data_IF_511344637244
#
_entry.id   IF_511344637244
#
_cell.length_a   1.000
_cell.length_b   1.000
_cell.length_c   1.000
_cell.angle_alpha   90.00
_cell.angle_beta   90.00
_cell.angle_gamma   90.00
#
_symmetry.space_group_name_H-M   'P 1'
#
loop_
_entity.id
_entity.type
_entity.pdbx_description
1 polymer ?
#
# COMPACT_ATOMS: atom_id res chain seq x y z
N UNK A 1 5.36 -20.86 -14.35
CA UNK A 1 5.38 -21.42 -15.83
C UNK A 1 4.67 -20.62 -16.84
N UNK A 2 5.08 -20.20 -17.68
CA UNK A 2 4.60 -19.36 -18.98
C UNK A 2 3.95 -17.97 -18.78
N UNK A 3 4.20 -17.44 -17.58
CA UNK A 3 3.66 -16.31 -17.00
C UNK A 3 4.74 -14.82 -18.20
N UNK A 4 3.94 -14.53 -19.18
CA UNK A 4 4.84 -13.32 -19.40
C UNK A 4 5.15 -11.94 -18.45
N UNK A 5 6.87 -12.12 -18.28
CA UNK A 5 6.98 -10.81 -17.14
C UNK A 5 6.49 -9.65 -17.69
N UNK A 6 5.84 -8.84 -18.98
CA UNK A 6 6.05 -7.54 -18.92
C UNK A 6 3.90 -7.52 -18.89
N UNK A 7 3.58 -8.79 -18.31
CA UNK A 7 1.79 -9.06 -17.90
C UNK A 7 2.03 -9.00 -16.59
N UNK A 8 3.22 -8.55 -15.91
CA UNK A 8 3.06 -8.58 -14.05
C UNK A 8 3.71 -7.15 -13.92
N UNK A 9 3.23 -6.45 -12.60
CA UNK A 9 3.49 -5.48 -12.32
C UNK A 9 4.19 -6.30 -10.73
N UNK A 10 5.37 -6.52 -10.88
CA UNK A 10 6.48 -6.43 -9.89
C UNK A 10 6.88 -5.35 -8.74
N UNK A 11 6.29 -5.55 -7.31
CA UNK A 11 6.86 -4.52 -6.47
C UNK A 11 7.97 -5.34 -5.38
N UNK A 12 8.84 -4.90 -5.02
CA UNK A 12 9.37 -5.07 -3.87
C UNK A 12 9.95 -4.41 -2.83
N UNK A 13 10.43 -4.28 -1.88
CA UNK A 13 10.92 -3.90 -0.81
C UNK A 13 12.60 -3.70 -0.18
N UNK A 14 13.03 -2.87 0.09
CA UNK A 14 14.00 -3.10 1.21
C UNK A 14 14.12 -2.89 2.52
N UNK A 15 14.67 -3.38 3.14
CA UNK A 15 14.05 -3.22 4.55
C UNK A 15 14.69 -2.20 5.70
N UNK A 16 13.79 -1.16 6.74
CA UNK A 16 14.50 -0.76 6.83
C UNK A 16 15.99 -0.51 7.56
N UNK A 17 16.54 -1.91 8.05
CA UNK A 17 17.52 -1.96 8.81
C UNK A 17 18.49 -2.31 7.41
N UNK A 18 18.27 -1.90 6.12
CA UNK A 18 19.12 -2.25 4.91
C UNK A 18 18.92 -1.05 4.20
N UNK A 19 18.89 0.45 4.78
CA UNK A 19 18.96 1.77 4.38
C UNK A 19 19.80 2.61 3.52
N UNK A 20 21.45 2.16 4.56
CA UNK A 20 22.36 2.14 3.79
C UNK A 20 22.53 2.01 2.41
N UNK A 21 23.20 3.01 1.38
CA UNK A 21 23.25 3.41 -0.29
C UNK A 21 23.94 2.09 -1.04
N UNK A 22 24.86 1.26 -0.28
CA UNK A 22 25.30 0.22 -0.61
C UNK A 22 24.05 -1.31 -0.41
N UNK A 23 23.92 -0.74 0.57
CA UNK A 23 23.06 -2.39 0.88
C UNK A 23 21.64 -2.13 0.37
N UNK A 24 20.88 -0.97 0.05
CA UNK A 24 19.82 -0.61 -0.58
C UNK A 24 20.02 -1.02 -2.21
N UNK A 25 21.32 -1.05 -2.57
CA UNK A 25 21.38 -1.73 -3.98
C UNK A 25 21.38 -3.34 -4.15
N UNK A 26 22.31 -3.72 -2.95
CA UNK A 26 22.52 -5.18 -2.85
C UNK A 26 21.19 -5.44 -2.58
N UNK A 27 20.19 -5.30 -1.83
CA UNK A 27 18.96 -5.99 -1.32
C UNK A 27 18.25 -5.73 -2.53
N UNK A 28 18.31 -4.88 -3.63
CA UNK A 28 17.55 -4.83 -4.95
C UNK A 28 18.20 -5.93 -5.78
N UNK A 29 19.37 -6.32 -5.90
CA UNK A 29 19.91 -7.49 -6.36
C UNK A 29 19.45 -8.39 -6.18
N UNK A 30 19.65 -8.95 -4.75
CA UNK A 30 18.87 -9.99 -4.54
C UNK A 30 17.48 -10.57 -4.80
N UNK A 31 16.85 -9.04 -4.50
CA UNK A 31 15.60 -9.34 -4.79
C UNK A 31 14.96 -9.72 -6.32
N UNK A 32 15.79 -9.19 -6.78
CA UNK A 32 15.57 -9.51 -8.37
C UNK A 32 16.18 -10.88 -8.96
N UNK A 33 17.33 -11.26 -8.17
CA UNK A 33 17.38 -12.62 -8.83
C UNK A 33 16.85 -13.88 -8.00
N UNK A 34 16.02 -13.91 -6.73
CA UNK A 34 14.98 -14.55 -6.01
C UNK A 34 13.76 -14.53 -6.94
N UNK A 35 13.53 -13.74 -7.60
CA UNK A 35 12.43 -13.26 -8.46
C UNK A 35 12.52 -13.72 -9.80
N UNK A 36 13.81 -13.90 -9.99
CA UNK A 36 14.44 -14.66 -11.46
C UNK A 36 13.86 -13.37 -12.20
N UNK A 37 14.19 -12.41 -12.26
CA UNK A 37 13.42 -11.09 -13.22
C UNK A 37 14.97 -9.99 -13.54
N UNK A 38 14.69 -9.35 -14.10
CA UNK A 38 16.30 -8.46 -14.72
C UNK A 38 15.24 -7.28 -14.17
N UNK A 39 14.25 -6.94 -13.59
CA UNK A 39 13.66 -5.41 -13.36
C UNK A 39 12.76 -5.87 -12.29
N UNK A 40 12.02 -4.58 -11.26
CA UNK A 40 11.57 -4.31 -10.78
C UNK A 40 10.18 -3.28 -11.52
N UNK A 41 9.09 -3.23 -10.93
CA UNK A 41 8.19 -2.45 -11.88
C UNK A 41 7.99 -1.26 -10.84
N UNK A 42 8.19 -1.35 -9.47
CA UNK A 42 8.17 -0.66 -8.61
C UNK A 42 9.14 -0.89 -7.17
N UNK A 43 9.69 -0.24 -6.47
CA UNK A 43 10.90 -0.66 -5.22
C UNK A 43 10.72 0.56 -4.14
N UNK A 44 10.43 -0.10 -3.06
CA UNK A 44 9.93 1.02 -1.73
C UNK A 44 11.08 0.72 -0.63
N UNK A 45 11.31 1.41 -0.16
CA UNK A 45 11.93 2.04 0.86
C UNK A 45 10.86 1.52 1.93
N UNK A 46 10.82 0.16 2.83
CA UNK A 46 9.91 -0.64 3.51
C UNK A 46 8.92 0.65 4.57
N UNK A 47 10.25 1.21 5.51
CA UNK A 47 9.85 2.05 6.65
C UNK A 47 11.07 2.87 6.70
N UNK A 48 10.89 3.80 7.53
CA UNK A 48 11.81 4.67 7.89
C UNK A 48 12.19 4.73 9.68
N UNK A 49 13.76 4.26 9.26
CA UNK A 49 14.17 4.33 10.85
C UNK A 49 14.52 5.48 11.54
N UNK A 50 14.41 6.25 12.52
CA UNK A 50 14.67 7.10 13.04
C UNK A 50 16.56 7.48 12.63
N UNK A 51 17.08 6.87 12.75
CA UNK A 51 18.61 6.92 12.72
C UNK A 51 19.17 6.89 11.16
N UNK A 52 18.52 6.12 10.65
CA UNK A 52 19.19 6.11 8.82
C UNK A 52 18.43 7.71 7.93
N UNK A 53 20.12 8.09 7.48
CA UNK A 53 19.89 9.10 6.55
C UNK A 53 19.20 8.73 5.09
N UNK A 54 18.22 9.28 5.24
CA UNK A 54 16.59 9.13 4.27
C UNK A 54 17.58 9.27 2.60
N UNK A 55 18.31 10.37 2.98
CA UNK A 55 18.88 11.26 1.96
C UNK A 55 19.42 9.84 0.62
N UNK A 56 20.39 8.97 1.11
CA UNK A 56 21.46 8.16 0.89
C UNK A 56 20.58 7.15 0.60
N UNK A 57 19.79 6.89 1.30
CA UNK A 57 18.77 5.65 0.64
C UNK A 57 18.27 6.07 -0.16
N UNK A 58 17.67 7.26 -0.53
CA UNK A 58 17.03 7.69 -1.74
C UNK A 58 17.83 7.74 -3.05
N UNK A 59 19.11 8.28 -2.63
CA UNK A 59 20.01 8.50 -4.16
C UNK A 59 20.25 6.92 -4.48
N UNK A 60 20.18 6.33 -3.36
CA UNK A 60 20.78 4.69 -3.74
C UNK A 60 19.13 4.42 -4.87
N UNK A 61 17.83 4.47 -4.53
CA UNK A 61 16.83 4.31 -4.71
C UNK A 61 17.23 4.85 -6.83
N UNK A 62 17.17 6.04 -6.98
CA UNK A 62 17.68 6.93 -8.00
C UNK A 62 18.54 6.39 -8.87
N UNK A 63 19.67 6.02 -8.38
CA UNK A 63 20.87 5.04 -9.26
C UNK A 63 19.93 3.85 -9.57
N UNK A 64 19.38 3.03 -8.54
CA UNK A 64 18.39 1.65 -9.33
C UNK A 64 17.99 1.93 -10.58
N UNK A 65 16.97 3.44 -10.84
CA UNK A 65 16.15 3.52 -11.75
C UNK A 65 16.85 4.20 -13.03
N UNK A 66 17.94 4.25 -12.52
CA UNK A 66 19.44 5.07 -13.71
C UNK A 66 20.11 3.97 -14.43
N UNK A 67 19.74 3.10 -13.54
CA UNK A 67 20.48 2.00 -14.11
C UNK A 67 19.33 0.09 -15.01
N UNK A 68 18.52 1.43 -14.82
CA UNK A 68 17.36 0.38 -15.05
C UNK A 68 16.77 -1.10 -14.67
N UNK A 69 16.87 -1.06 -13.46
CA UNK A 69 16.86 -2.53 -12.63
C UNK A 69 15.60 -1.99 -11.99
N UNK A 70 14.88 -1.15 -11.69
CA UNK A 70 14.09 -0.16 -11.50
C UNK A 70 13.13 0.21 -12.27
N UNK A 71 11.98 0.65 -12.50
CA UNK A 71 11.09 1.53 -13.17
C UNK A 71 10.69 2.89 -12.34
N UNK A 72 10.14 2.71 -11.15
CA UNK A 72 9.65 3.22 -10.43
C UNK A 72 9.90 3.22 -8.86
N UNK A 73 10.07 4.44 -8.62
CA UNK A 73 10.33 4.56 -6.61
C UNK A 73 8.63 4.92 -5.58
N UNK A 74 8.88 4.53 -4.51
CA UNK A 74 8.32 4.74 -3.65
C UNK A 74 8.89 4.51 -2.03
N UNK A 75 8.02 4.54 -1.02
CA UNK A 75 8.15 4.18 0.15
C UNK A 75 6.91 3.75 0.66
N UNK A 76 7.27 3.41 1.84
CA UNK A 76 6.14 2.63 3.17
C UNK A 76 6.03 3.52 4.35
N UNK A 77 4.81 3.64 5.13
CA UNK A 77 4.98 4.57 6.20
C UNK A 77 5.36 5.64 6.41
N UNK A 78 5.16 6.49 5.31
CA UNK A 78 5.87 7.91 5.61
C UNK A 78 4.86 8.96 5.74
N UNK A 79 4.60 9.57 6.58
CA UNK A 79 4.05 10.47 6.67
C UNK A 79 4.17 11.78 5.56
N UNK A 80 3.52 12.80 5.56
CA UNK A 80 3.53 14.26 4.83
C UNK A 80 5.01 14.74 4.76
N UNK A 81 5.75 14.95 5.76
CA UNK A 81 6.99 15.75 5.91
C UNK A 81 8.03 15.00 5.64
N UNK A 82 8.02 13.44 5.76
CA UNK A 82 8.96 12.83 5.15
C UNK A 82 9.07 12.24 3.94
N UNK A 83 7.58 12.39 3.44
CA UNK A 83 7.20 12.25 1.47
C UNK A 83 7.90 13.67 0.85
N UNK A 84 7.98 14.57 1.59
CA UNK A 84 8.23 16.08 1.09
C UNK A 84 9.97 15.78 1.21
N UNK A 85 10.54 15.54 1.91
CA UNK A 85 11.92 15.01 2.66
C UNK A 85 12.51 14.28 1.81
N UNK A 86 11.94 13.01 1.58
CA UNK A 86 12.54 11.47 0.72
C UNK A 86 12.01 12.68 -0.75
N UNK A 87 10.99 13.23 -1.60
CA UNK A 87 11.04 14.00 -2.83
C UNK A 87 12.03 15.09 -3.16
N UNK A 88 12.82 15.39 -1.76
CA UNK A 88 13.49 16.48 -1.99
C UNK A 88 15.25 15.78 -2.65
N UNK A 89 14.87 14.52 -2.45
CA UNK A 89 16.48 14.09 -2.48
C UNK A 89 16.19 13.49 -3.87
N UNK A 90 15.37 13.39 -4.71
CA UNK A 90 15.42 12.73 -5.81
C UNK A 90 14.82 13.18 -7.25
N UNK A 91 15.60 13.21 -8.14
CA UNK A 91 15.13 13.46 -9.34
C UNK A 91 13.72 12.44 -9.97
N UNK A 92 13.55 11.38 -9.28
CA UNK A 92 12.29 10.94 -10.08
C UNK A 92 11.60 10.93 -8.88
N UNK A 93 10.04 10.45 -9.61
CA UNK A 93 9.09 10.90 -8.66
C UNK A 93 8.84 9.51 -7.61
N UNK A 94 8.49 10.01 -6.71
CA UNK A 94 7.73 9.14 -5.91
C UNK A 94 6.01 8.52 -5.93
N UNK A 95 5.67 7.55 -6.46
CA UNK A 95 4.60 7.16 -7.11
C UNK A 95 3.97 6.37 -6.17
N UNK A 96 4.28 5.80 -5.06
CA UNK A 96 3.45 5.03 -4.28
C UNK A 96 4.03 5.44 -2.78
N UNK A 97 3.20 5.33 -1.88
CA UNK A 97 3.23 5.11 -0.49
C UNK A 97 2.41 4.26 0.00
N UNK A 98 3.05 2.62 0.36
CA UNK A 98 2.24 1.72 0.89
C UNK A 98 2.30 1.94 2.71
N UNK A 99 0.62 2.12 3.21
CA UNK A 99 1.05 1.91 4.61
C UNK A 99 -0.36 1.56 4.87
N UNK A 100 -0.74 0.90 6.06
CA UNK A 100 -1.98 0.57 7.06
C UNK A 100 -3.15 1.20 7.16
N UNK A 101 -3.94 0.90 6.14
CA UNK A 101 -5.22 1.42 5.98
C UNK A 101 -6.56 0.69 5.57
N UNK A 102 -6.95 0.79 6.52
CA UNK A 102 -8.92 -0.08 6.39
C UNK A 102 -9.79 0.79 6.65
N UNK A 103 -10.91 0.04 7.36
CA UNK A 103 -12.30 0.46 7.80
C UNK A 103 -11.93 0.76 9.07
N UNK A 104 -11.13 0.13 9.95
CA UNK A 104 -10.65 0.56 11.39
C UNK A 104 -9.46 1.77 11.52
N UNK A 105 -8.51 1.14 11.08
CA UNK A 105 -7.13 1.84 11.02
C UNK A 105 -7.36 2.99 9.75
N UNK A 106 -7.58 4.63 10.27
CA UNK A 106 -7.80 5.85 9.58
C UNK A 106 -6.68 6.70 9.65
N UNK A 107 -5.18 6.84 10.18
CA UNK A 107 -4.44 7.27 10.63
C UNK A 107 -3.91 8.48 9.22
N UNK A 108 -4.11 7.74 7.99
CA UNK A 108 -3.62 8.32 6.72
C UNK A 108 -5.08 9.27 6.00
N UNK A 109 -6.13 9.10 6.53
CA UNK A 109 -7.22 10.66 6.54
C UNK A 109 -6.80 11.54 7.39
N UNK A 110 -6.90 10.91 9.50
CA UNK A 110 -6.90 11.71 10.06
C UNK A 110 -5.32 13.07 9.98
N UNK A 111 -4.59 12.26 9.77
CA UNK A 111 -3.15 13.20 9.10
C UNK A 111 -3.33 13.60 8.08
N UNK A 112 -4.16 13.62 7.46
CA UNK A 112 -4.17 14.40 5.65
C UNK A 112 -3.41 13.35 5.02
N UNK A 113 -2.99 12.44 4.88
CA UNK A 113 -1.78 12.25 4.12
C UNK A 113 -3.02 11.41 2.66
N UNK A 114 -4.16 10.99 3.09
CA UNK A 114 -4.83 10.16 1.75
C UNK A 114 -4.78 11.62 0.91
N UNK A 115 -5.35 12.69 1.26
CA UNK A 115 -5.76 14.16 0.49
C UNK A 115 -4.11 14.30 0.10
N UNK A 116 -3.23 14.56 0.57
CA UNK A 116 -2.10 15.20 0.14
C UNK A 116 -1.71 13.83 -1.17
N UNK A 117 -1.73 12.86 -0.73
CA UNK A 117 -1.27 11.80 -1.67
C UNK A 117 -2.10 12.06 -3.35
N UNK A 118 -3.49 11.88 -3.08
CA UNK A 118 -4.43 12.17 -3.90
C UNK A 118 -4.18 13.40 -4.99
N UNK A 119 -3.77 14.70 -4.13
CA UNK A 119 -3.66 16.30 -4.91
C UNK A 119 -1.71 15.83 -5.60
N UNK A 120 -1.20 15.05 -5.09
CA UNK A 120 0.45 14.96 -5.73
C UNK A 120 0.69 13.60 -6.70
N UNK A 121 -1.11 13.20 -6.88
CA UNK A 121 -1.04 11.69 -7.97
C UNK A 121 0.12 10.56 -7.23
N UNK A 122 0.19 10.65 -6.05
CA UNK A 122 1.18 9.37 -5.28
C UNK A 122 -0.12 8.73 -5.00
N UNK A 123 0.10 6.94 -5.91
CA UNK A 123 -0.90 5.93 -5.08
C UNK A 123 -0.63 5.64 -3.83
N UNK A 124 -1.72 5.87 -3.03
CA UNK A 124 -1.68 5.01 -1.67
C UNK A 124 -1.88 3.45 -1.57
N UNK A 125 -1.18 2.98 -1.41
CA UNK A 125 -1.14 1.37 -1.49
C UNK A 125 -1.64 0.73 -0.13
N UNK A 126 -2.74 0.86 0.40
CA UNK A 126 -3.19 -0.07 1.60
C UNK A 126 -2.72 -1.57 1.96
N UNK A 127 -2.08 -1.35 3.11
CA UNK A 127 -1.90 -2.73 3.44
C UNK A 127 -3.29 -3.47 4.47
N UNK A 128 -3.19 -4.65 4.77
CA UNK A 128 -3.72 -5.25 5.65
C UNK A 128 -5.28 -4.85 5.46
N UNK A 129 -6.21 -4.70 4.56
CA UNK A 129 -7.43 -4.23 4.06
C UNK A 129 -8.26 -4.73 4.86
N UNK A 130 -8.50 -6.64 5.37
CA UNK A 130 -9.21 -6.66 6.16
C UNK A 130 -8.48 -6.83 7.56
N UNK A 131 -7.83 -6.41 8.03
CA UNK A 131 -7.08 -6.55 9.70
C UNK A 131 -6.37 -7.92 9.83
N UNK A 132 -6.20 -8.62 8.43
CA UNK A 132 -5.69 -9.93 8.95
C UNK A 132 -6.81 -11.15 9.63
N UNK A 133 -8.40 -10.29 8.99
CA UNK A 133 -8.98 -11.21 9.36
C UNK A 133 -10.06 -10.74 10.25
N UNK A 134 -9.36 -10.09 11.28
CA UNK A 134 -10.17 -9.12 12.54
C UNK A 134 -11.70 -8.78 12.29
N UNK A 135 -11.59 -7.66 10.89
CA UNK A 135 -12.77 -7.38 9.91
C UNK A 135 -13.64 -8.66 10.15
N UNK A 136 -13.45 -9.41 9.77
CA UNK A 136 -14.35 -10.25 9.64
C UNK A 136 -14.52 -11.61 10.07
N UNK A 137 -14.27 -11.46 11.88
CA UNK A 137 -14.93 -11.46 13.10
C UNK A 137 -16.26 -10.41 13.64
N UNK A 138 -17.15 -10.63 14.53
CA UNK A 138 -18.07 -9.63 14.95
C UNK A 138 -18.53 -8.75 14.10
N UNK A 139 -19.14 -9.00 13.29
CA UNK A 139 -19.29 -8.09 11.73
C UNK A 139 -20.41 -6.95 12.02
N UNK A 140 -19.79 -5.71 12.14
CA UNK A 140 -21.43 -5.15 12.60
C UNK A 140 -22.02 -5.02 11.36
N UNK A 141 -23.45 -4.13 11.95
CA UNK A 141 -24.48 -4.07 11.67
C UNK A 141 -24.69 -3.14 10.30
N UNK A 142 -23.53 -2.22 9.68
CA UNK A 142 -23.31 -1.79 8.91
C UNK A 142 -22.20 -2.34 7.90
N UNK A 143 -22.08 -3.10 7.83
CA UNK A 143 -20.73 -4.14 7.25
C UNK A 143 -22.14 -5.61 6.52
N UNK A 144 -22.80 -5.55 7.23
CA UNK A 144 -24.51 -6.47 7.17
C UNK A 144 -25.09 -5.97 6.22
N UNK A 145 -25.20 -4.83 6.49
CA UNK A 145 -26.58 -4.07 5.11
C UNK A 145 -26.10 -3.60 4.09
N UNK A 146 -24.58 -3.55 4.53
CA UNK A 146 -23.87 -3.44 2.99
C UNK A 146 -23.13 -4.54 2.26
N UNK A 147 -22.96 -6.04 2.92
CA UNK A 147 -23.42 -7.21 2.28
C UNK A 147 -24.56 -7.79 1.46
N UNK A 148 -25.90 -7.69 2.62
CA UNK A 148 -27.14 -7.43 1.70
C UNK A 148 -27.26 -6.36 0.34
N UNK A 149 -27.14 -5.60 0.60
CA UNK A 149 -27.03 -4.19 -0.38
C UNK A 149 -26.77 -4.75 -1.72
N UNK A 150 -25.34 -5.02 -2.04
CA UNK A 150 -24.32 -5.67 -2.78
C UNK A 150 -24.13 -6.80 -2.92
N UNK A 151 -24.83 -7.38 -2.23
CA UNK A 151 -24.62 -8.99 -2.35
C UNK A 151 -22.82 -9.76 -2.20
N UNK A 152 -22.44 -9.44 -1.41
CA UNK A 152 -20.78 -9.46 -1.53
C UNK A 152 -20.23 -9.84 0.11
N UNK A 153 -19.19 -10.50 0.38
CA UNK A 153 -18.86 -10.91 1.43
C UNK A 153 -18.11 -9.36 2.18
N UNK A 154 -18.22 -9.66 3.49
CA UNK A 154 -17.37 -8.56 4.06
C UNK A 154 -15.68 -8.73 3.45
N UNK A 155 -15.22 -9.63 3.57
CA UNK A 155 -13.64 -9.18 2.40
C UNK A 155 -14.15 -8.42 1.80
N UNK A 156 -15.13 -8.63 0.48
CA UNK A 156 -14.89 -7.94 -0.59
C UNK A 156 -15.64 -6.44 -0.37
N UNK A 157 -16.57 -6.27 0.56
CA UNK A 157 -17.26 -5.12 0.72
C UNK A 157 -15.89 -4.13 1.15
N UNK A 158 -14.90 -4.34 2.40
CA UNK A 158 -13.82 -4.24 2.79
C UNK A 158 -12.59 -4.01 2.01
N UNK A 159 -12.20 -4.52 0.73
CA UNK A 159 -11.34 -4.31 -0.25
C UNK A 159 -12.44 -3.39 -1.14
N UNK A 160 -13.30 -3.35 -1.59
CA UNK A 160 -14.24 -2.54 -2.43
C UNK A 160 -14.16 -1.07 -1.91
N UNK A 161 -14.48 -0.80 -0.14
CA UNK A 161 -14.06 0.53 0.71
C UNK A 161 -12.68 1.34 -0.55
N UNK A 162 -11.56 0.27 0.01
CA UNK A 162 -10.63 0.75 -0.13
C UNK A 162 -10.28 1.19 -1.71
N UNK A 163 -10.64 0.41 -2.74
CA UNK A 163 -10.67 0.91 -4.52
C UNK A 163 -11.53 1.28 -4.56
N UNK A 164 -12.31 1.82 -4.33
CA UNK A 164 -13.78 3.03 -4.55
C UNK A 164 -13.01 4.09 -4.11
N UNK A 165 -11.80 4.58 -3.87
CA UNK A 165 -11.22 5.88 -3.12
C UNK A 165 -10.16 6.13 -4.76
N UNK A 166 -10.44 6.89 -4.92
CA UNK A 166 -9.26 7.57 -6.03
C UNK A 166 -7.87 8.02 -5.65
N UNK A 167 -7.09 6.87 -6.51
CA UNK A 167 -5.68 6.93 -5.93
C UNK A 167 -5.40 5.81 -4.90
N UNK A 168 -6.42 5.00 -4.64
CA UNK A 168 -6.30 3.73 -3.53
C UNK A 168 -5.94 2.38 -4.28
N UNK A 169 -4.89 1.72 -4.14
CA UNK A 169 -5.09 0.17 -4.27
C UNK A 169 -4.56 -0.42 -3.17
N UNK A 170 -4.90 -1.55 -3.04
CA UNK A 170 -4.87 -3.01 -1.78
C UNK A 170 -3.78 -3.90 -1.84
N UNK A 171 -3.75 -4.37 -0.86
CA UNK A 171 -2.79 -5.41 -0.95
C UNK A 171 -3.28 -6.44 0.22
N UNK A 172 -4.13 -7.62 -0.74
CA UNK A 172 -4.93 -8.59 0.17
C UNK A 172 -3.63 -10.05 -0.32
N UNK A 173 -3.19 -10.32 1.25
CA UNK A 173 -2.44 -11.38 1.51
C UNK A 173 -2.95 -12.75 1.73
N UNK A 174 -3.19 -13.49 1.00
CA UNK A 174 -3.59 -14.84 1.48
C UNK A 174 -2.71 -16.34 0.67
N UNK A 175 -3.05 -17.28 1.77
CA UNK A 175 -2.03 -18.70 1.20
C UNK A 175 -3.73 -19.58 0.77
N UNK A 176 -4.71 -19.20 0.34
CA UNK A 176 -5.83 -20.25 0.54
C UNK A 176 -6.20 -19.58 -0.86
N UNK A 177 -6.85 -20.69 -1.77
CA UNK A 177 -7.10 -20.48 -3.32
C UNK A 177 -8.88 -20.09 -3.14
N UNK A 178 -8.96 -20.14 -2.17
CA UNK A 178 -10.68 -20.21 -2.23
C UNK A 178 -10.75 -18.27 -1.56
N UNK A 179 -9.99 -17.94 -0.67
CA UNK A 179 -9.83 -16.54 0.07
C UNK A 179 -9.34 -15.53 -1.28
N UNK A 180 -8.34 -16.30 -2.25
CA UNK A 180 -7.92 -15.51 -3.34
C UNK A 180 -9.08 -15.30 -4.58
N UNK A 181 -9.96 -15.87 -4.72
CA UNK A 181 -11.21 -16.15 -5.00
C UNK A 181 -11.74 -14.74 -4.85
N UNK A 182 -12.01 -15.60 -3.31
CA UNK A 182 -13.28 -14.39 -2.82
C UNK A 182 -12.22 -12.69 -2.49
N UNK A 183 -11.53 -12.31 -2.23
CA UNK A 183 -10.76 -11.29 -2.72
C UNK A 183 -10.85 -10.33 -4.45
N UNK A 184 -10.60 -11.47 -4.99
CA UNK A 184 -10.82 -11.29 -6.50
C UNK A 184 -12.23 -10.68 -7.27
N UNK A 185 -13.49 -11.48 -6.11
CA UNK A 185 -14.65 -10.85 -6.41
C UNK A 185 -14.92 -9.42 -5.73
N UNK A 186 -14.19 -9.04 -5.10
CA UNK A 186 -14.10 -7.43 -5.03
C UNK A 186 -13.81 -6.65 -5.99
N UNK A 187 -13.47 -7.12 -7.06
CA UNK A 187 -13.18 -6.17 -8.55
C UNK A 187 -14.40 -6.11 -9.39
N UNK A 188 -14.30 -5.41 -10.30
CA UNK A 188 -15.90 -5.36 -11.19
C UNK A 188 -17.22 -4.97 -10.90
N UNK A 189 -17.03 -3.87 -9.61
CA UNK A 189 -18.42 -3.52 -9.31
C UNK A 189 -17.86 -2.13 -7.98
N UNK A 190 -18.45 -1.15 -7.79
CA UNK A 190 -17.90 -0.38 -6.89
C UNK A 190 -19.40 -0.11 -6.11
N UNK A 191 -18.97 0.15 -4.73
CA UNK A 191 -20.02 0.99 -3.48
C UNK A 191 -20.11 2.48 -4.32
N UNK A 192 -21.00 3.10 -3.93
CA UNK A 192 -21.49 4.59 -4.13
C UNK A 192 -20.80 5.66 -3.64
N UNK A 193 -20.80 6.45 -3.58
CA UNK A 193 -20.10 7.63 -2.95
C UNK A 193 -20.78 7.98 -1.38
N UNK A 194 -21.86 7.51 -1.85
CA UNK A 194 -22.65 7.69 -0.40
C UNK A 194 -22.28 6.87 0.47
N UNK A 195 -22.00 5.20 -0.27
CA UNK A 195 -21.88 3.78 0.81
C UNK A 195 -20.60 3.99 1.20
N UNK A 196 -19.26 4.50 0.55
CA UNK A 196 -18.07 4.54 1.31
C UNK A 196 -18.14 5.50 1.88
N UNK A 197 -18.72 6.76 2.38
CA UNK A 197 -18.84 7.72 2.94
C UNK A 197 -19.55 6.98 4.37
N UNK A 198 -20.51 6.62 3.95
CA UNK A 198 -21.57 6.26 5.23
C UNK A 198 -20.78 5.02 6.04
N UNK A 199 -19.72 4.45 5.49
CA UNK A 199 -18.95 3.20 5.86
C UNK A 199 -17.96 3.92 6.82
N UNK A 200 -17.65 5.17 5.99
CA UNK A 200 -16.37 5.96 6.76
C UNK A 200 -16.73 6.32 7.78
N UNK A 201 -17.92 6.78 7.89
CA UNK A 201 -18.33 7.56 9.69
C UNK A 201 -18.82 6.78 10.71
N UNK A 202 -19.63 5.56 9.99
CA UNK A 202 -20.73 5.00 10.32
C UNK A 202 -19.56 3.94 11.42
N UNK A 203 -18.55 2.97 10.46
CA UNK A 203 -17.76 2.09 10.82
C UNK A 203 -17.41 1.66 12.22
N UNK A 204 -17.85 0.88 13.41
CA UNK A 204 -16.81 0.74 14.63
C UNK A 204 -15.60 1.01 14.79
N UNK A 205 -15.10 1.14 16.26
CA UNK A 205 -13.87 1.27 16.54
C UNK A 205 -12.28 1.50 15.66
N UNK A 206 -13.06 2.87 15.09
CA UNK A 206 -12.21 3.37 14.07
C UNK A 206 -10.63 4.09 15.17
N UNK A 207 -9.50 3.89 14.56
CA UNK A 207 -8.55 4.46 15.47
C UNK A 207 -7.76 4.93 14.15
N UNK A 208 -6.73 6.14 14.85
CA UNK A 208 -6.48 7.36 14.45
C UNK A 208 -4.75 7.02 14.76
N UNK A 209 -4.47 6.00 14.78
CA UNK A 209 -2.82 5.63 14.99
C UNK A 209 -2.88 3.96 14.51
N UNK A 210 -1.98 3.31 13.60
CA UNK A 210 -1.62 2.38 13.15
C UNK A 210 -0.89 1.92 14.29
N UNK A 211 -1.05 0.54 14.94
CA UNK A 211 -0.80 -0.61 15.58
C UNK A 211 0.54 -1.49 14.85
N UNK A 212 0.74 -0.92 13.74
CA UNK A 212 1.92 -2.07 13.14
C UNK A 212 2.94 -0.67 12.68
N UNK A 213 3.30 0.05 12.10
CA UNK A 213 4.12 0.94 11.91
C UNK A 213 3.30 2.30 11.83
N UNK A 214 3.12 3.20 12.67
CA UNK A 214 2.24 4.68 12.72
C UNK A 214 3.26 5.32 11.66
N UNK A 215 2.42 6.42 11.24
CA UNK A 215 2.91 7.37 10.15
C UNK A 215 4.15 8.34 10.92
N UNK A 216 5.00 8.34 10.07
CA UNK A 216 6.01 9.42 10.86
C UNK A 216 5.75 10.81 10.11
#
# INVERSE_FOLDING_TARGET
>A
QGLNRKKLFITSKVSGWNQEHEKVLQSCKTSLAHLRTDYLDLYLLHEFPPDYPLKRAVEALDKLVDDGLVKRIGVSNFGIAHLKEAQSYTKHRIVCNQVHYNLQVREVEQKGLLDYCQKNDILLAAYRPIGKGKLLEDVPKIMEEMCVKYQKTPAQIAINWLISQKGVVTLAKTGDPAHLRENLGALGWYLTEGDVELLRKEYPDQVGISDVTPLG
#
